data_IF_674406970565
#
_entry.id   IF_674406970565
#
_cell.length_a   1.000
_cell.length_b   1.000
_cell.length_c   1.000
_cell.angle_alpha   90.00
_cell.angle_beta   90.00
_cell.angle_gamma   90.00
#
_symmetry.space_group_name_H-M   'P 1'
#
loop_
_entity.id
_entity.type
_entity.pdbx_description
1 polymer ?
#
# COMPACT_ATOMS: atom_id res chain seq x y z
N UNK A 1 51.83 9.14 -34.34
CA UNK A 1 53.41 7.99 -34.84
C UNK A 1 53.66 7.80 -33.38
N UNK A 2 53.52 6.05 -32.86
CA UNK A 2 53.91 4.96 -33.49
C UNK A 2 52.82 4.13 -33.20
N UNK A 3 52.77 3.30 -34.46
CA UNK A 3 52.42 2.00 -34.48
C UNK A 3 53.50 0.45 -34.03
N UNK A 4 52.58 -0.11 -32.76
CA UNK A 4 52.74 -1.57 -32.37
C UNK A 4 52.06 -2.91 -32.87
N UNK A 5 52.86 -3.23 -33.33
CA UNK A 5 52.46 -4.80 -34.06
C UNK A 5 52.36 -5.87 -33.36
N UNK A 6 51.42 -6.76 -32.94
CA UNK A 6 51.53 -8.19 -32.47
C UNK A 6 51.26 -8.83 -32.66
N UNK A 7 52.54 -9.84 -33.59
CA UNK A 7 51.90 -11.42 -33.76
C UNK A 7 51.48 -12.24 -33.10
N UNK A 8 51.08 -13.08 -33.95
CA UNK A 8 50.26 -14.37 -33.65
C UNK A 8 50.71 -15.41 -32.60
N UNK A 9 50.45 -15.47 -31.49
CA UNK A 9 50.52 -16.55 -30.69
C UNK A 9 49.78 -17.71 -30.44
N UNK A 10 49.94 -18.85 -31.26
CA UNK A 10 49.50 -20.10 -31.21
C UNK A 10 49.32 -20.82 -30.08
N UNK A 11 48.50 -20.57 -29.22
CA UNK A 11 48.39 -21.58 -27.99
C UNK A 11 46.58 -22.55 -27.95
N UNK A 12 46.64 -24.22 -28.20
CA UNK A 12 46.05 -24.90 -28.59
C UNK A 12 44.69 -24.93 -27.13
N UNK A 13 43.44 -25.27 -28.20
CA UNK A 13 42.77 -24.59 -26.99
C UNK A 13 41.81 -26.38 -26.32
N UNK A 14 42.52 -26.35 -25.13
CA UNK A 14 42.16 -27.42 -24.48
C UNK A 14 40.27 -27.37 -24.15
N UNK A 15 40.30 -28.60 -24.70
CA UNK A 15 38.25 -28.79 -24.46
C UNK A 15 37.48 -28.48 -22.82
N UNK A 16 36.61 -27.95 -22.61
CA UNK A 16 35.79 -27.93 -21.42
C UNK A 16 35.43 -28.74 -20.57
N UNK A 17 35.29 -29.04 -19.82
CA UNK A 17 34.66 -30.33 -19.08
C UNK A 17 33.01 -30.09 -18.81
N UNK A 18 32.36 -30.83 -19.35
CA UNK A 18 31.10 -30.70 -19.17
C UNK A 18 30.38 -30.65 -17.95
N UNK A 19 29.48 -29.14 -18.29
CA UNK A 19 29.20 -28.97 -16.55
C UNK A 19 27.76 -30.31 -16.15
N UNK A 20 28.47 -30.78 -15.13
CA UNK A 20 27.69 -31.42 -14.01
C UNK A 20 26.36 -30.79 -13.98
N UNK A 21 24.84 -31.00 -14.14
CA UNK A 21 23.61 -30.71 -14.13
C UNK A 21 23.00 -30.55 -12.59
N UNK A 22 23.49 -29.79 -11.91
CA UNK A 22 23.05 -29.43 -10.14
C UNK A 22 21.46 -29.37 -10.44
N UNK A 23 20.67 -30.05 -9.70
CA UNK A 23 19.76 -29.53 -9.33
C UNK A 23 18.74 -28.36 -8.56
N UNK A 24 18.04 -27.53 -9.66
CA UNK A 24 17.67 -26.43 -9.05
C UNK A 24 16.67 -26.70 -8.44
N UNK A 25 17.04 -25.39 -6.55
CA UNK A 25 16.33 -25.45 -6.30
C UNK A 25 15.03 -24.75 -6.32
N UNK A 26 13.91 -24.81 -7.50
CA UNK A 26 12.68 -23.90 -7.77
C UNK A 26 11.85 -24.16 -6.87
N UNK A 27 11.48 -25.42 -6.77
CA UNK A 27 10.62 -25.54 -6.13
C UNK A 27 9.39 -25.94 -4.80
N UNK A 28 10.40 -25.71 -3.71
CA UNK A 28 9.91 -24.89 -2.61
C UNK A 28 9.69 -23.79 -1.87
N UNK A 29 9.79 -22.79 -2.58
CA UNK A 29 10.14 -21.64 -2.37
C UNK A 29 8.09 -20.48 -2.44
N UNK A 30 7.98 -21.68 -3.92
CA UNK A 30 6.49 -20.91 -4.74
C UNK A 30 5.26 -21.49 -3.64
N UNK A 31 5.62 -22.73 -2.48
CA UNK A 31 4.50 -23.00 -1.87
C UNK A 31 4.24 -22.30 -0.25
N UNK A 32 5.25 -21.16 -0.22
CA UNK A 32 5.16 -20.61 1.24
C UNK A 32 4.66 -19.16 1.16
N UNK A 33 5.12 -18.75 -0.24
CA UNK A 33 4.27 -17.35 -0.89
C UNK A 33 2.58 -17.39 -1.37
N UNK A 34 2.23 -18.53 -1.92
CA UNK A 34 0.59 -18.31 -2.00
C UNK A 34 -0.11 -18.62 -0.82
N UNK A 35 0.63 -18.90 0.71
CA UNK A 35 -0.48 -18.98 1.86
C UNK A 35 -0.47 -17.48 2.11
N UNK A 36 0.43 -16.41 2.08
CA UNK A 36 0.22 -15.07 2.26
C UNK A 36 -0.45 -14.29 1.18
N UNK A 37 -0.82 -14.40 -0.08
CA UNK A 37 -1.60 -13.57 -0.70
C UNK A 37 -2.28 -14.68 -1.95
N UNK A 38 -3.66 -14.14 -1.56
CA UNK A 38 -4.67 -15.04 -2.56
C UNK A 38 -4.37 -14.55 -3.96
N UNK A 39 -4.88 -15.78 -5.24
CA UNK A 39 -4.34 -15.56 -6.54
C UNK A 39 -5.04 -13.83 -6.70
N UNK A 40 -5.10 -12.93 -8.42
CA UNK A 40 -5.09 -11.79 -7.91
C UNK A 40 -6.69 -12.41 -8.56
N UNK A 41 -7.98 -11.45 -7.75
CA UNK A 41 -9.17 -11.59 -8.05
C UNK A 41 -9.60 -11.19 -9.38
N UNK A 42 -10.26 -11.74 -10.26
CA UNK A 42 -10.79 -11.54 -11.50
C UNK A 42 -11.71 -10.13 -11.20
N UNK A 43 -11.49 -9.09 -12.12
CA UNK A 43 -12.18 -7.50 -11.85
C UNK A 43 -13.77 -7.89 -11.64
N UNK A 44 -14.28 -9.15 -12.59
CA UNK A 44 -15.75 -9.20 -12.88
C UNK A 44 -16.44 -9.92 -11.42
N UNK A 45 -15.72 -9.68 -10.09
CA UNK A 45 -16.32 -10.33 -8.68
C UNK A 45 -16.74 -9.14 -7.91
N UNK A 46 -16.65 -8.22 -8.03
CA UNK A 46 -16.82 -6.78 -7.01
C UNK A 46 -17.79 -6.80 -7.34
N UNK A 47 -18.49 -6.42 -6.43
CA UNK A 47 -19.79 -5.37 -6.48
C UNK A 47 -19.83 -3.91 -6.73
N UNK A 48 -20.61 -3.41 -7.52
CA UNK A 48 -19.81 -2.23 -7.90
C UNK A 48 -20.93 -1.23 -7.22
N UNK A 49 -20.62 -0.84 -6.17
CA UNK A 49 -21.22 -0.05 -5.06
C UNK A 49 -20.82 1.12 -5.87
N UNK A 50 -22.50 2.21 -5.47
CA UNK A 50 -22.41 3.52 -6.26
C UNK A 50 -20.70 4.37 -5.42
N UNK A 51 -20.23 5.11 -5.96
CA UNK A 51 -19.79 6.56 -5.44
C UNK A 51 -20.48 6.98 -4.38
N UNK A 52 -19.97 7.46 -3.44
CA UNK A 52 -20.67 8.31 -2.39
C UNK A 52 -22.03 9.36 -2.62
N UNK A 53 -22.95 9.13 -2.17
CA UNK A 53 -24.22 9.88 -2.97
C UNK A 53 -23.49 11.59 -1.91
N UNK A 54 -23.87 12.77 -3.03
CA UNK A 54 -23.84 13.96 -2.07
C UNK A 54 -24.83 14.13 -1.04
N UNK A 55 -23.75 14.45 0.02
CA UNK A 55 -24.64 14.20 1.38
C UNK A 55 -23.79 13.31 2.43
N UNK A 56 -23.41 12.32 1.77
CA UNK A 56 -22.74 10.92 2.45
C UNK A 56 -21.68 11.34 3.52
N UNK A 57 -21.68 10.81 4.86
CA UNK A 57 -20.75 10.66 5.85
C UNK A 57 -19.84 9.39 5.38
N UNK A 58 -18.31 10.20 4.94
CA UNK A 58 -17.34 9.15 4.61
C UNK A 58 -16.49 9.09 5.76
N UNK A 59 -15.32 8.46 5.72
CA UNK A 59 -14.24 8.58 6.46
C UNK A 59 -12.68 8.56 5.68
N UNK A 60 -12.11 9.48 6.08
CA UNK A 60 -10.48 9.41 5.38
C UNK A 60 -9.17 9.39 6.75
N UNK A 61 -8.29 8.15 6.12
CA UNK A 61 -7.60 7.94 7.25
C UNK A 61 -6.63 8.62 6.55
N UNK A 62 -5.76 8.91 7.80
CA UNK A 62 -4.18 9.83 6.82
C UNK A 62 -4.94 11.34 6.31
N UNK A 63 -5.67 11.80 7.22
CA UNK A 63 -5.86 13.06 6.62
C UNK A 63 -5.37 13.91 6.89
N UNK A 64 -4.09 14.14 7.48
CA UNK A 64 -3.03 15.01 7.96
C UNK A 64 -1.85 14.86 6.53
N UNK A 65 -1.56 13.67 5.65
CA UNK A 65 -0.75 13.59 4.93
C UNK A 65 -1.20 14.72 3.54
N UNK A 66 -0.12 14.80 2.73
CA UNK A 66 -0.80 15.43 1.72
C UNK A 66 -1.68 15.25 0.34
N UNK A 67 -1.45 14.08 0.32
CA UNK A 67 -2.67 13.65 -0.51
C UNK A 67 -4.06 13.23 0.14
N UNK A 68 -4.03 13.35 1.64
CA UNK A 68 -5.05 13.25 2.63
C UNK A 68 -5.42 14.05 2.91
N UNK A 69 -5.32 15.83 2.54
CA UNK A 69 -5.65 16.95 2.84
C UNK A 69 -6.54 17.84 1.66
N UNK A 70 -6.09 17.04 0.84
CA UNK A 70 -6.63 17.58 -0.43
C UNK A 70 -7.99 16.36 -0.86
N UNK A 71 -7.69 15.65 -0.04
CA UNK A 71 -8.38 14.46 -0.53
C UNK A 71 -9.92 15.19 0.50
N UNK A 72 -9.56 15.59 1.66
CA UNK A 72 -10.52 16.15 2.30
C UNK A 72 -11.48 17.19 1.81
N UNK A 73 -10.40 17.69 1.29
CA UNK A 73 -11.08 19.21 1.12
C UNK A 73 -11.88 18.89 -0.17
N UNK A 74 -11.37 17.97 -0.85
CA UNK A 74 -12.25 18.01 -2.22
C UNK A 74 -13.82 17.73 -1.91
N UNK A 75 -14.00 16.04 -0.86
CA UNK A 75 -15.09 15.54 -0.87
C UNK A 75 -15.87 16.85 0.24
N UNK A 76 -15.55 17.71 1.20
CA UNK A 76 -16.41 18.56 1.23
C UNK A 76 -16.86 19.69 0.63
N UNK A 77 -15.88 20.37 -0.33
CA UNK A 77 -16.35 20.66 -1.82
C UNK A 77 -17.70 19.85 -2.63
N UNK A 78 -17.26 18.72 -2.90
CA UNK A 78 -18.47 17.89 -3.32
C UNK A 78 -19.85 17.73 -1.90
N UNK A 79 -19.78 18.10 -0.85
CA UNK A 79 -21.16 18.04 -0.17
C UNK A 79 -20.82 17.23 0.71
N UNK A 80 -20.02 16.46 0.76
CA UNK A 80 -19.77 15.28 1.88
C UNK A 80 -19.70 15.48 3.35
N UNK A 81 -20.35 15.13 4.15
CA UNK A 81 -19.73 14.74 5.64
C UNK A 81 -18.35 13.90 5.94
N UNK A 82 -17.25 14.72 5.81
CA UNK A 82 -15.57 14.13 6.34
C UNK A 82 -15.47 13.73 7.65
N UNK A 83 -15.40 12.59 8.07
CA UNK A 83 -14.69 12.09 9.24
C UNK A 83 -12.84 12.43 8.83
N UNK A 84 -12.40 13.05 9.68
CA UNK A 84 -10.64 13.03 9.25
C UNK A 84 -9.94 12.49 9.78
N UNK A 85 -9.42 10.62 10.03
CA UNK A 85 -8.79 10.49 10.82
C UNK A 85 -7.28 10.90 10.68
N UNK A 86 -6.58 11.34 12.01
CA UNK A 86 -5.10 11.83 11.90
C UNK A 86 -4.76 10.93 13.64
N UNK A 87 -3.53 11.12 13.82
CA UNK A 87 -2.95 10.32 14.64
C UNK A 87 -2.92 11.20 16.02
N UNK A 88 -2.53 12.53 16.02
CA UNK A 88 -3.24 13.31 17.17
C UNK A 88 -3.72 14.52 16.36
N UNK A 89 -5.21 14.73 17.19
CA UNK A 89 -5.64 15.53 17.15
C UNK A 89 -5.52 17.18 17.64
N UNK A 90 -5.02 17.05 18.24
CA UNK A 90 -3.84 17.52 19.33
C UNK A 90 -2.51 18.66 18.57
N UNK A 91 -1.96 18.01 17.70
CA UNK A 91 -0.54 18.57 17.18
C UNK A 91 -1.23 19.38 15.83
N UNK A 92 -1.52 21.00 16.67
CA UNK A 92 -1.82 21.69 15.75
C UNK A 92 -0.91 21.96 14.36
N UNK A 93 0.74 22.01 14.80
CA UNK A 93 1.53 21.68 13.47
C UNK A 93 0.95 20.64 12.16
N UNK A 94 0.43 19.65 12.85
CA UNK A 94 -0.09 18.69 11.53
C UNK A 94 -1.19 18.46 11.24
N UNK A 95 -2.39 19.01 12.26
CA UNK A 95 -3.79 19.51 11.55
C UNK A 95 -4.34 20.93 12.08
N UNK A 96 -3.51 21.77 11.83
CA UNK A 96 -4.15 23.18 11.64
C UNK A 96 -4.51 23.52 10.63
N UNK A 97 -4.15 23.26 9.76
CA UNK A 97 -4.47 23.06 8.12
C UNK A 97 -6.27 22.55 7.73
N UNK A 98 -6.23 21.01 8.58
CA UNK A 98 -7.86 20.62 8.68
C UNK A 98 -8.52 21.18 9.71
N UNK A 99 -8.41 21.86 10.89
CA UNK A 99 -8.90 22.36 11.66
C UNK A 99 -9.59 23.94 11.20
N UNK A 100 -8.80 24.90 10.18
CA UNK A 100 -9.25 25.97 9.78
C UNK A 100 -10.12 25.16 8.59
N UNK A 101 -10.45 24.33 7.82
CA UNK A 101 -11.65 23.70 6.99
C UNK A 101 -12.99 24.02 7.85
N UNK A 102 -12.60 23.45 9.46
CA UNK A 102 -14.02 23.06 9.67
C UNK A 102 -15.85 23.97 9.58
N UNK A 103 -15.04 25.25 10.32
CA UNK A 103 -15.38 26.40 9.64
C UNK A 103 -15.97 27.13 8.67
N UNK A 104 -15.08 26.75 7.55
CA UNK A 104 -15.12 27.22 6.01
C UNK A 104 -16.21 26.09 5.48
N UNK A 105 -16.25 24.85 5.75
CA UNK A 105 -17.41 23.94 5.74
C UNK A 105 -18.57 23.64 6.49
N UNK A 106 -18.87 24.49 7.16
CA UNK A 106 -20.21 24.29 8.48
C UNK A 106 -20.15 23.55 9.09
N UNK A 107 -18.92 23.12 9.75
CA UNK A 107 -19.03 21.42 10.42
C UNK A 107 -18.92 20.86 9.95
N UNK A 108 -19.23 20.65 8.82
CA UNK A 108 -18.90 19.07 7.88
C UNK A 108 -17.81 17.84 8.23
N UNK A 109 -16.72 18.92 8.53
CA UNK A 109 -15.58 17.90 9.06
C UNK A 109 -15.59 17.67 10.68
N UNK A 110 -15.08 16.60 10.54
CA UNK A 110 -14.87 16.31 12.20
C UNK A 110 -13.25 15.63 12.25
N UNK A 111 -12.44 15.98 13.20
CA UNK A 111 -11.45 15.28 13.64
C UNK A 111 -11.78 14.43 14.42
N UNK A 112 -10.81 12.91 14.22
CA UNK A 112 -10.45 12.26 15.03
C UNK A 112 -9.45 11.25 14.94
N UNK A 113 -8.50 11.25 16.38
CA UNK A 113 -7.16 10.76 16.62
C UNK A 113 -7.61 8.94 16.79
N UNK A 114 -6.67 8.23 15.61
CA UNK A 114 -6.81 6.87 15.29
C UNK A 114 -5.49 6.90 14.92
N UNK A 115 -5.17 5.64 15.73
CA UNK A 115 -3.47 5.00 15.14
C UNK A 115 -3.85 3.49 14.26
N UNK A 116 -3.07 3.54 13.25
CA UNK A 116 -4.12 2.58 12.12
C UNK A 116 -2.83 0.94 12.66
N UNK A 117 -2.11 1.24 13.43
CA UNK A 117 -1.24 0.13 14.30
C UNK A 117 -2.08 -0.17 15.27
N UNK A 118 -2.95 0.31 16.10
CA UNK A 118 -3.76 0.10 17.11
C UNK A 118 -5.12 -0.63 16.86
N UNK A 119 -5.42 -2.11 17.46
CA UNK A 119 -6.79 -2.48 16.95
C UNK A 119 -7.81 -1.80 17.33
N UNK A 120 -8.79 -1.41 16.46
CA UNK A 120 -9.47 -1.37 16.72
C UNK A 120 -10.30 0.74 16.88
N UNK A 121 -9.06 0.97 16.58
CA UNK A 121 -8.80 2.51 16.69
C UNK A 121 -9.84 3.17 15.40
N UNK A 122 -10.44 2.35 14.77
CA UNK A 122 -11.13 2.88 13.44
C UNK A 122 -12.96 2.80 13.87
N UNK A 123 -13.00 1.56 15.19
CA UNK A 123 -14.05 0.57 15.41
C UNK A 123 -15.77 2.20 15.19
N UNK A 124 -15.47 2.83 15.95
CA UNK A 124 -16.77 3.99 16.34
C UNK A 124 -16.39 4.97 15.38
N UNK A 125 -14.97 5.17 14.60
CA UNK A 125 -15.22 6.47 13.32
C UNK A 125 -15.61 5.80 12.26
N UNK A 126 -15.63 4.24 11.59
CA UNK A 126 -16.50 3.67 11.12
C UNK A 126 -17.68 3.73 10.92
N UNK A 127 -18.26 3.55 12.41
CA UNK A 127 -19.31 3.73 12.57
C UNK A 127 -21.04 4.88 11.80
N UNK A 128 -21.32 4.49 10.48
CA UNK A 128 -22.28 5.25 10.27
C UNK A 128 -21.71 5.78 9.00
N UNK A 129 -20.21 5.93 8.83
CA UNK A 129 -19.91 6.18 7.26
C UNK A 129 -20.14 4.98 6.31
N UNK A 130 -20.44 5.75 4.95
CA UNK A 130 -20.67 4.64 3.92
C UNK A 130 -19.38 4.39 3.03
N UNK A 131 -18.24 5.28 2.76
CA UNK A 131 -17.21 5.02 2.19
C UNK A 131 -16.19 5.10 3.19
N UNK A 132 -14.99 4.33 3.05
CA UNK A 132 -13.52 4.68 3.98
C UNK A 132 -12.70 5.06 2.70
N UNK A 133 -12.11 6.09 2.48
CA UNK A 133 -10.72 6.80 1.77
C UNK A 133 -9.37 6.68 2.71
N UNK A 134 -8.88 5.30 2.14
CA UNK A 134 -7.67 4.87 2.76
C UNK A 134 -6.19 5.27 1.95
N UNK A 135 -6.07 6.36 2.38
CA UNK A 135 -4.79 7.00 1.66
C UNK A 135 -3.54 6.54 3.39
N UNK A 136 -3.69 6.46 4.25
CA UNK A 136 -3.19 6.30 5.38
C UNK A 136 -1.95 5.35 4.85
N UNK A 137 -0.84 4.75 5.31
CA UNK A 137 0.22 4.08 4.82
C UNK A 137 1.38 4.29 6.31
N UNK A 138 1.72 2.59 6.16
CA UNK A 138 2.65 2.46 7.69
C UNK A 138 3.99 1.96 7.12
N UNK A 139 4.97 1.73 5.75
CA UNK A 139 5.41 1.23 5.79
C UNK A 139 6.45 2.25 4.99
N UNK A 140 6.08 3.02 4.56
CA UNK A 140 7.04 4.44 3.94
C UNK A 140 6.56 5.44 5.43
N UNK A 141 5.92 4.95 6.32
CA UNK A 141 5.55 6.06 7.89
C UNK A 141 7.16 5.50 8.40
N UNK A 142 8.37 5.41 8.31
CA UNK A 142 9.37 5.68 8.93
C UNK A 142 9.43 6.67 9.89
N UNK A 143 8.55 6.14 10.93
CA UNK A 143 8.41 6.29 12.84
C UNK A 143 7.04 7.21 12.95
N UNK A 144 6.05 6.51 12.16
CA UNK A 144 4.97 8.07 12.60
C UNK A 144 4.87 9.43 11.82
N UNK A 145 5.88 9.79 11.28
CA UNK A 145 6.13 11.48 10.87
C UNK A 145 7.17 11.85 11.95
N UNK A 146 7.57 10.85 12.80
CA UNK A 146 8.39 11.66 14.33
C UNK A 146 9.87 11.22 13.42
N UNK A 147 10.65 11.68 14.53
CA UNK A 147 12.63 12.02 13.89
C UNK A 147 12.55 10.10 13.91
N UNK A 148 13.77 9.97 13.40
CA UNK A 148 14.12 8.65 13.08
C UNK A 148 14.57 7.77 14.24
N UNK A 149 14.87 8.13 15.10
CA UNK A 149 15.50 7.52 16.36
C UNK A 149 13.64 7.25 17.12
N UNK A 150 12.67 7.36 16.77
CA UNK A 150 11.17 7.46 17.74
C UNK A 150 10.91 5.98 16.95
N UNK A 151 10.88 6.25 15.42
CA UNK A 151 11.04 5.30 14.51
C UNK A 151 11.12 3.94 15.13
N UNK A 152 12.49 3.60 15.10
CA UNK A 152 13.27 2.74 15.87
C UNK A 152 12.66 2.13 16.94
N UNK A 153 12.07 3.02 17.81
CA UNK A 153 10.84 2.45 19.20
C UNK A 153 9.53 1.40 18.60
N UNK A 154 9.29 1.86 17.99
CA UNK A 154 8.19 0.60 17.10
C UNK A 154 8.82 -0.72 16.80
N UNK A 155 10.09 -0.62 16.03
CA UNK A 155 10.16 -1.58 15.77
C UNK A 155 12.26 -2.83 16.47
N UNK A 156 11.95 -1.66 17.57
CA UNK A 156 12.97 -1.94 18.72
C UNK A 156 14.72 -2.19 17.62
N UNK A 157 15.49 -2.39 17.68
CA UNK A 157 17.08 -2.83 17.48
C UNK A 157 17.29 -3.47 16.04
N UNK A 158 16.19 -3.85 15.27
CA UNK A 158 16.01 -4.52 13.99
C UNK A 158 15.06 -3.61 13.61
N UNK A 159 14.87 -2.66 12.70
CA UNK A 159 14.16 -2.15 11.46
C UNK A 159 14.70 -3.32 10.50
N UNK A 160 13.83 -4.10 10.02
CA UNK A 160 14.11 -5.02 8.62
C UNK A 160 12.93 -4.68 7.53
N UNK A 161 12.91 -5.11 6.08
CA UNK A 161 11.90 -4.86 5.31
C UNK A 161 11.07 -5.74 5.68
N UNK A 162 11.20 -7.56 6.30
CA UNK A 162 9.98 -8.08 6.59
C UNK A 162 9.43 -7.08 8.01
N UNK A 163 9.97 -6.91 8.85
CA UNK A 163 9.11 -6.20 9.80
C UNK A 163 8.25 -5.44 9.64
N UNK A 164 8.80 -4.32 8.38
CA UNK A 164 7.84 -3.47 8.10
C UNK A 164 6.78 -3.86 7.01
N UNK A 165 6.86 -4.54 6.46
CA UNK A 165 5.77 -5.47 5.42
C UNK A 165 4.62 -6.37 6.79
N UNK A 166 5.48 -6.80 7.74
CA UNK A 166 4.14 -7.82 8.43
C UNK A 166 3.55 -6.87 8.68
N UNK A 167 4.38 -5.90 9.42
CA UNK A 167 3.46 -4.38 10.29
C UNK A 167 2.14 -4.04 9.19
N UNK A 168 2.28 -3.52 8.08
CA UNK A 168 1.44 -2.97 7.39
C UNK A 168 0.41 -3.78 6.86
N UNK A 169 0.85 -5.00 6.48
CA UNK A 169 -0.41 -6.03 6.53
C UNK A 169 -1.31 -6.26 7.41
N UNK A 170 -0.71 -5.98 8.85
CA UNK A 170 -1.02 -6.18 10.27
C UNK A 170 -1.82 -4.59 10.48
N UNK A 171 -1.68 -3.70 10.25
CA UNK A 171 -2.44 -2.37 10.45
C UNK A 171 -3.80 -2.62 9.26
N UNK A 172 -3.43 -3.12 7.92
CA UNK A 172 -4.79 -3.34 7.39
C UNK A 172 -5.34 -4.63 7.56
N UNK A 173 -5.20 -5.02 8.47
CA UNK A 173 -6.02 -5.91 8.61
C UNK A 173 -7.42 -5.34 9.82
N UNK A 174 -6.57 -4.46 10.71
CA UNK A 174 -7.28 -3.53 11.70
C UNK A 174 -8.22 -2.78 10.94
N UNK A 175 -7.80 -2.73 9.81
CA UNK A 175 -9.05 -1.26 8.69
C UNK A 175 -10.09 -2.35 8.15
N UNK A 176 -9.52 -3.67 7.70
CA UNK A 176 -10.86 -4.70 7.61
C UNK A 176 -11.58 -5.17 8.35
N UNK A 177 -11.18 -5.15 9.73
CA UNK A 177 -11.62 -5.30 10.90
C UNK A 177 -12.90 -4.66 11.56
N UNK A 178 -12.45 -3.14 11.62
CA UNK A 178 -13.69 -1.96 11.60
C UNK A 178 -14.40 -1.99 10.65
N UNK A 179 -14.30 -2.10 9.00
CA UNK A 179 -14.93 -1.74 8.12
C UNK A 179 -16.20 -2.90 8.43
N UNK A 180 -15.85 -4.11 8.58
CA UNK A 180 -16.42 -5.46 8.66
C UNK A 180 -17.59 -5.13 9.86
N UNK A 181 -16.89 -4.36 11.61
CA UNK A 181 -17.54 -4.28 12.25
C UNK A 181 -18.27 -2.92 12.16
N UNK A 182 -18.54 -1.93 11.23
CA UNK A 182 -19.32 -1.05 10.85
C UNK A 182 -20.80 -1.51 10.42
N UNK A 183 -20.57 -2.25 9.87
CA UNK A 183 -21.82 -2.69 8.74
C UNK A 183 -22.53 -1.87 7.87
N UNK A 184 -22.09 -0.49 7.50
CA UNK A 184 -22.91 0.50 7.29
C UNK A 184 -21.81 0.78 5.98
N UNK A 185 -20.54 0.70 6.21
CA UNK A 185 -19.95 0.84 5.26
C UNK A 185 -19.59 0.15 4.28
N UNK A 186 -19.65 0.76 2.63
CA UNK A 186 -19.74 -0.05 1.68
C UNK A 186 -19.20 0.19 0.71
N UNK A 187 -17.64 0.77 0.90
CA UNK A 187 -16.60 0.83 0.03
C UNK A 187 -15.53 0.88 0.93
N UNK A 188 -14.38 0.78 0.18
CA UNK A 188 -13.09 0.48 0.53
C UNK A 188 -12.55 1.37 -0.61
N UNK A 189 -11.83 3.15 -0.96
CA UNK A 189 -11.20 3.07 -1.37
C UNK A 189 -9.34 3.31 -1.59
N UNK A 190 -9.13 2.66 -1.59
CA UNK A 190 -7.50 2.36 -1.10
C UNK A 190 -6.40 2.93 -2.26
N UNK A 191 -5.82 3.58 -1.97
CA UNK A 191 -4.78 5.12 -2.11
C UNK A 191 -3.76 3.74 -2.62
N UNK A 192 -3.75 3.06 -3.50
CA UNK A 192 -2.71 2.20 -4.11
C UNK A 192 -0.79 3.40 -4.75
N UNK A 193 0.45 2.50 -5.40
CA UNK A 193 1.22 3.37 -5.61
C UNK A 193 1.32 2.48 -7.37
N UNK A 194 1.93 3.19 -7.98
CA UNK A 194 2.76 3.33 -9.17
C UNK A 194 3.82 2.18 -8.72
N UNK A 195 4.67 1.96 -7.83
CA UNK A 195 5.11 0.68 -7.03
C UNK A 195 4.92 -0.39 -7.44
N UNK A 196 3.31 -0.72 -6.98
CA UNK A 196 2.89 -1.70 -7.38
C UNK A 196 2.89 -2.61 -8.36
N UNK A 197 2.67 -1.81 -9.77
CA UNK A 197 2.77 -2.32 -11.28
C UNK A 197 3.97 -2.20 -11.66
N UNK A 198 4.79 -1.43 -11.53
CA UNK A 198 6.63 -1.37 -11.12
C UNK A 198 7.66 -2.32 -11.45
N UNK A 199 8.18 -3.02 -12.51
CA UNK A 199 8.92 -4.04 -12.59
C UNK A 199 10.08 -3.09 -12.27
N UNK A 200 10.90 -4.37 -11.29
CA UNK A 200 12.32 -3.75 -10.42
C UNK A 200 13.24 -4.00 -11.52
N UNK A 201 13.09 -4.22 -12.70
CA UNK A 201 13.94 -4.58 -13.86
C UNK A 201 13.68 -2.90 -14.76
N UNK A 202 15.44 -2.19 -14.78
CA UNK A 202 15.61 -0.97 -15.73
C UNK A 202 15.95 -1.81 -17.50
N UNK A 203 15.74 -2.84 -17.43
CA UNK A 203 15.25 -3.06 -19.00
C UNK A 203 13.94 -3.04 -19.73
N UNK A 204 12.95 -2.05 -18.63
CA UNK A 204 11.70 -2.77 -19.12
C UNK A 204 11.17 -0.88 -20.02
N UNK A 205 12.51 0.43 -19.25
CA UNK A 205 12.55 1.25 -20.05
C UNK A 205 12.68 1.33 -21.49
N UNK A 206 13.53 -0.07 -22.04
CA UNK A 206 13.93 -0.20 -23.18
C UNK A 206 12.92 -1.21 -24.05
N UNK A 207 12.23 -2.50 -23.64
CA UNK A 207 11.34 -3.52 -23.47
C UNK A 207 9.99 -3.99 -23.67
N UNK A 208 9.73 -3.11 -22.72
CA UNK A 208 8.29 -2.84 -22.59
C UNK A 208 7.89 -1.88 -21.82
N UNK A 209 6.83 -1.17 -23.15
CA UNK A 209 7.16 0.63 -22.94
C UNK A 209 5.81 1.14 -22.52
N UNK A 210 4.34 -0.33 -21.59
CA UNK A 210 3.30 0.39 -21.63
C UNK A 210 2.83 -0.65 -20.54
N UNK A 211 2.95 0.28 -19.42
CA UNK A 211 2.43 -0.34 -18.22
C UNK A 211 1.36 0.24 -17.55
N UNK A 212 0.03 -1.19 -17.29
CA UNK A 212 -1.24 -0.74 -17.69
C UNK A 212 -1.62 -2.05 -16.22
N UNK A 213 -2.89 -1.28 -15.79
CA UNK A 213 -3.38 -2.33 -14.66
C UNK A 213 -3.83 -3.82 -14.64
N UNK A 214 -4.04 -4.39 -16.02
CA UNK A 214 -3.93 -6.20 -16.53
C UNK A 214 -2.54 -6.43 -16.77
N UNK A 215 -1.23 -5.90 -16.48
CA UNK A 215 -0.24 -6.34 -16.13
C UNK A 215 0.75 -6.55 -14.73
N UNK A 216 0.56 -7.97 -14.33
CA UNK A 216 1.57 -8.38 -13.22
C UNK A 216 2.79 -7.98 -13.15
N UNK A 217 3.88 -6.83 -12.44
CA UNK A 217 5.57 -7.19 -12.87
C UNK A 217 5.88 -8.60 -12.50
N UNK A 218 6.67 -8.45 -13.41
CA UNK A 218 8.12 -9.73 -13.48
C UNK A 218 8.22 -9.82 -11.37
N UNK A 219 9.44 -10.94 -11.32
CA UNK A 219 10.16 -10.89 -10.19
C UNK A 219 10.59 -9.80 -9.42
N UNK A 220 9.93 -9.08 -8.08
CA UNK A 220 10.98 -8.28 -7.84
C UNK A 220 12.45 -8.73 -7.32
N UNK A 221 13.77 -7.20 -7.84
CA UNK A 221 14.76 -8.05 -7.63
C UNK A 221 15.43 -7.03 -6.29
N UNK A 222 14.49 -6.07 -5.17
CA UNK A 222 14.71 -5.45 -4.65
C UNK A 222 14.52 -6.26 -3.00
N UNK A 223 13.68 -8.06 -3.25
CA UNK A 223 12.99 -8.62 -2.67
C UNK A 223 11.62 -8.92 -1.97
N UNK A 224 11.33 -9.41 -1.78
CA UNK A 224 10.01 -10.75 -1.25
C UNK A 224 9.44 -8.85 -0.25
N UNK A 225 9.74 -8.43 0.08
CA UNK A 225 9.16 -7.23 1.20
C UNK A 225 9.72 -5.59 0.97
N UNK A 226 10.16 -5.24 0.12
CA UNK A 226 10.35 -4.12 -0.74
C UNK A 226 8.90 -3.15 -0.45
N UNK A 227 8.73 -1.92 -0.52
CA UNK A 227 7.87 -1.22 -0.74
C UNK A 227 6.98 -1.65 -1.83
N UNK A 228 7.29 -1.11 -3.10
CA UNK A 228 6.61 -2.05 -4.09
C UNK A 228 5.98 -3.62 -4.11
N UNK A 229 6.60 -4.50 -3.23
CA UNK A 229 6.04 -5.99 -2.61
C UNK A 229 5.06 -5.79 -1.82
N UNK A 230 5.05 -4.96 -0.62
CA UNK A 230 4.26 -4.20 0.19
C UNK A 230 3.13 -3.55 -0.20
N UNK A 231 3.16 -2.79 -1.32
CA UNK A 231 1.48 -2.14 -1.66
C UNK A 231 1.14 -3.24 -2.90
N UNK A 232 1.72 -3.90 -3.51
CA UNK A 232 0.76 -5.06 -4.13
C UNK A 232 0.45 -6.05 -3.19
N UNK A 233 0.96 -6.18 -1.97
CA UNK A 233 0.19 -7.15 -1.32
C UNK A 233 -0.72 -7.09 -0.55
N UNK A 234 -0.69 -5.41 0.08
CA UNK A 234 -2.14 -4.54 0.16
C UNK A 234 -3.21 -4.58 -0.60
N UNK A 235 -3.16 -4.26 -1.76
CA UNK A 235 -4.07 -4.23 -2.76
C UNK A 235 -4.67 -5.61 -2.96
N UNK A 236 -3.60 -6.48 -3.31
CA UNK A 236 -4.57 -8.23 -3.12
C UNK A 236 -5.26 -8.52 -1.96
N UNK A 237 -4.52 -7.96 -0.46
CA UNK A 237 -5.06 -8.08 0.44
C UNK A 237 -6.68 -7.88 0.97
N UNK A 238 -7.19 -6.09 0.64
CA UNK A 238 -8.09 -5.29 0.35
C UNK A 238 -8.97 -6.17 -0.54
N UNK A 239 -8.61 -6.41 -1.78
CA UNK A 239 -9.55 -7.39 -3.03
C UNK A 239 -10.19 -8.47 -2.56
N UNK A 240 -9.12 -9.38 -1.71
CA UNK A 240 -9.63 -10.35 -1.38
C UNK A 240 -10.49 -10.73 -0.09
N UNK A 241 -10.56 -9.25 0.51
CA UNK A 241 -11.10 -9.65 1.89
C UNK A 241 -12.67 -8.74 1.27
N UNK A 242 -12.65 -7.83 0.16
CA UNK A 242 -13.47 -7.70 -0.19
C UNK A 242 -14.55 -8.69 -0.78
N UNK A 243 -13.80 -9.35 -1.62
CA UNK A 243 -14.84 -10.94 -2.42
C UNK A 243 -15.23 -11.56 -1.35
N UNK A 244 -14.57 -12.18 -0.21
CA UNK A 244 -15.27 -12.59 0.94
C UNK A 244 -15.87 -12.07 1.70
N UNK A 245 -16.68 -10.89 1.23
CA UNK A 245 -16.98 -10.09 2.75
C UNK A 245 -19.01 -10.25 1.79
N UNK A 246 -18.84 -11.44 0.94
CA UNK A 246 -20.45 -11.31 0.22
C UNK A 246 -20.93 -10.59 -0.05
N UNK A 247 -20.04 -9.32 -0.30
CA UNK A 247 -20.41 -8.16 -1.21
C UNK A 247 -21.36 -7.16 -0.40
N UNK A 248 -20.41 -7.05 0.73
CA UNK A 248 -21.15 -6.01 2.36
C UNK A 248 -20.49 -4.71 1.41
N UNK A 249 -19.54 -5.18 1.26
CA UNK A 249 -18.66 -3.96 0.91
C UNK A 249 -17.63 -4.18 -0.83
N UNK A 250 -17.35 -3.08 -1.42
CA UNK A 250 -16.35 -3.24 -2.39
C UNK A 250 -14.91 -2.77 -2.17
#
# INVERSE_FOLDING_TARGET
KFLVRAGPSSHGRAPMPQQSTMPQPRRRVRALASHLCPNPVTESAVPKHALPKTGAVVAVTGAAGYIGGWLVKKLLERGHTVRACVRDTQNDRKVGFLKAMIPAFGGRLTLHSADMTAKGAYDQIFEGAHTVFHPAEVFMSFGNGRDIKEAVKDFGDKVSLKAMHDHAMQSSQYIVDSINKSSTVKRLVYTASIASIMPTSTKIFIEDSVMDESKEPGADRAGEHSYAITKRSTEHFFAYHASVSGGRWS
#
